data_IF_535487703271
#
_entry.id   IF_535487703271
#
_cell.length_a   1.000
_cell.length_b   1.000
_cell.length_c   1.000
_cell.angle_alpha   90.00
_cell.angle_beta   90.00
_cell.angle_gamma   90.00
#
_symmetry.space_group_name_H-M   'P 1'
#
loop_
_entity.id
_entity.type
_entity.pdbx_description
1 polymer ?
#
# COMPACT_ATOMS: atom_id res chain seq x y z
N UNK A 1 22.27 52.42 53.05
CA UNK A 1 22.71 53.31 52.10
C UNK A 1 23.10 52.99 50.60
N UNK A 2 22.14 52.17 50.11
CA UNK A 2 21.29 52.22 48.74
C UNK A 2 22.07 51.25 47.93
N UNK A 3 21.25 50.94 47.02
CA UNK A 3 19.54 51.35 46.62
C UNK A 3 19.07 49.48 45.98
N UNK A 4 18.27 49.16 46.70
CA UNK A 4 17.61 47.93 45.62
C UNK A 4 17.11 48.64 43.98
N UNK A 5 17.23 48.18 43.16
CA UNK A 5 17.23 48.80 41.56
C UNK A 5 15.63 47.74 40.89
N UNK A 6 14.97 47.95 40.85
CA UNK A 6 13.50 47.43 40.49
C UNK A 6 13.20 47.85 39.03
N UNK A 7 12.73 46.83 38.21
CA UNK A 7 11.91 46.86 36.72
C UNK A 7 12.55 46.28 36.06
N UNK A 8 11.30 44.61 35.79
CA UNK A 8 10.63 44.71 34.83
C UNK A 8 10.96 45.40 33.34
N UNK A 9 11.11 43.92 32.58
CA UNK A 9 10.64 44.08 30.96
C UNK A 9 10.38 42.67 30.34
N UNK A 10 8.67 42.79 30.49
CA UNK A 10 8.14 41.92 29.63
C UNK A 10 8.68 41.30 28.09
N UNK A 11 8.34 40.58 27.75
CA UNK A 11 7.75 40.59 26.19
C UNK A 11 7.16 39.06 26.35
N UNK A 12 5.92 38.71 25.51
CA UNK A 12 5.78 37.80 25.01
C UNK A 12 5.97 37.69 23.79
N UNK A 13 6.56 36.39 23.55
CA UNK A 13 6.74 35.77 21.99
C UNK A 13 5.76 34.20 22.11
N UNK A 14 4.70 33.75 22.14
CA UNK A 14 3.85 33.16 21.28
C UNK A 14 3.77 32.75 20.09
N UNK A 15 5.14 31.47 19.85
CA UNK A 15 5.31 31.25 18.49
C UNK A 15 4.45 30.23 18.30
N UNK A 16 3.21 30.58 17.56
CA UNK A 16 2.54 29.58 17.00
C UNK A 16 3.51 28.96 15.52
N UNK A 17 3.59 27.83 15.52
CA UNK A 17 4.15 27.49 14.54
C UNK A 17 2.29 27.00 13.62
N UNK A 18 2.37 28.07 12.72
CA UNK A 18 1.51 27.51 11.53
C UNK A 18 2.48 26.42 10.96
N UNK A 19 1.73 24.95 10.79
CA UNK A 19 2.56 24.12 10.23
C UNK A 19 2.02 24.82 8.63
N UNK A 20 2.80 24.53 7.90
CA UNK A 20 2.53 24.58 6.48
C UNK A 20 2.07 23.66 6.34
N UNK A 21 0.87 23.59 6.40
CA UNK A 21 -0.04 21.79 5.56
C UNK A 21 0.68 21.88 3.97
N UNK A 22 1.27 21.33 3.43
CA UNK A 22 1.64 21.56 2.43
C UNK A 22 0.86 21.19 1.77
N UNK A 23 0.10 21.60 0.65
CA UNK A 23 -1.15 21.22 -0.33
C UNK A 23 -0.04 20.48 -1.44
N UNK A 24 0.24 19.35 -0.93
CA UNK A 24 0.82 18.63 -2.24
C UNK A 24 -0.07 18.51 -3.20
N UNK A 25 0.13 18.11 -4.79
CA UNK A 25 -0.72 18.22 -5.36
C UNK A 25 -1.65 17.16 -5.51
N UNK A 26 -2.91 17.29 -4.69
CA UNK A 26 -3.49 15.97 -4.85
C UNK A 26 -4.76 15.63 -6.05
N UNK A 27 -4.45 15.88 -7.44
CA UNK A 27 -4.66 15.72 -8.61
C UNK A 27 -4.13 14.59 -9.42
N UNK A 28 -3.10 14.97 -9.74
CA UNK A 28 -2.26 13.93 -10.32
C UNK A 28 -1.45 12.45 -9.76
N UNK A 29 -1.24 12.47 -8.54
CA UNK A 29 -1.03 11.97 -7.65
C UNK A 29 -2.37 10.36 -7.25
N UNK A 30 -3.50 11.47 -7.64
CA UNK A 30 -4.60 10.33 -6.93
C UNK A 30 -5.53 9.78 -8.25
N UNK A 31 -5.76 10.55 -9.36
CA UNK A 31 -6.02 9.83 -10.60
C UNK A 31 -4.99 8.65 -11.11
N UNK A 32 -3.97 8.95 -11.05
CA UNK A 32 -3.18 7.88 -11.06
C UNK A 32 -3.05 6.70 -10.40
N UNK A 33 -2.69 6.78 -9.12
CA UNK A 33 -2.84 6.09 -7.90
C UNK A 33 -4.17 5.40 -7.94
N UNK A 34 -5.47 6.12 -8.33
CA UNK A 34 -6.54 5.23 -8.84
C UNK A 34 -6.98 3.81 -9.75
N UNK A 35 -6.23 4.43 -10.61
CA UNK A 35 -6.12 3.43 -11.81
C UNK A 35 -4.97 2.54 -11.83
N UNK A 36 -4.14 2.71 -11.06
CA UNK A 36 -3.09 1.46 -10.88
C UNK A 36 -3.97 0.83 -9.94
N UNK A 37 -4.89 0.85 -8.20
CA UNK A 37 -5.24 0.26 -7.91
C UNK A 37 -6.32 -0.20 -8.66
N UNK A 38 -6.96 -0.01 -9.18
CA UNK A 38 -7.82 -0.34 -9.98
C UNK A 38 -7.44 -1.40 -10.99
N UNK A 39 -6.54 -1.36 -11.69
CA UNK A 39 -5.61 -2.18 -12.46
C UNK A 39 -5.11 -3.25 -11.36
N UNK A 40 -4.29 -3.31 -9.99
CA UNK A 40 -4.17 -3.99 -9.27
C UNK A 40 -5.54 -5.06 -8.55
N UNK A 41 -6.55 -4.44 -8.29
CA UNK A 41 -7.53 -5.35 -8.29
C UNK A 41 -8.09 -6.29 -9.39
N UNK A 42 -8.29 -5.93 -9.92
CA UNK A 42 -8.44 -6.50 -11.59
C UNK A 42 -7.43 -8.15 -11.91
N UNK A 43 -6.33 -7.54 -11.62
CA UNK A 43 -4.90 -8.10 -11.52
C UNK A 43 -5.14 -9.52 -10.57
N UNK A 44 -5.17 -8.83 -9.35
CA UNK A 44 -5.82 -9.42 -7.85
C UNK A 44 -6.79 -10.73 -8.02
N UNK A 45 -8.04 -9.98 -8.78
CA UNK A 45 -9.30 -11.10 -9.29
C UNK A 45 -8.94 -12.31 -10.12
N UNK A 46 -7.57 -12.12 -10.91
CA UNK A 46 -7.49 -13.04 -12.13
C UNK A 46 -6.70 -14.21 -11.33
N UNK A 47 -5.77 -13.56 -10.49
CA UNK A 47 -4.68 -14.36 -9.69
C UNK A 47 -5.71 -15.10 -8.74
N UNK A 48 -6.37 -14.79 -7.75
CA UNK A 48 -6.92 -15.83 -6.57
C UNK A 48 -7.99 -16.43 -7.47
N UNK A 49 -8.76 -16.09 -8.59
CA UNK A 49 -8.93 -17.22 -9.60
C UNK A 49 -8.36 -18.37 -9.91
N UNK A 50 -7.03 -17.72 -10.50
CA UNK A 50 -5.78 -19.32 -10.59
C UNK A 50 -5.36 -19.91 -8.93
N UNK A 51 -5.48 -19.10 -8.04
CA UNK A 51 -5.21 -20.30 -6.66
C UNK A 51 -5.73 -21.07 -6.29
N UNK A 52 -7.31 -20.54 -6.61
CA UNK A 52 -8.45 -21.58 -6.27
C UNK A 52 -7.92 -22.64 -7.02
N UNK A 53 -7.57 -22.58 -8.02
CA UNK A 53 -7.57 -23.83 -8.65
C UNK A 53 -6.48 -24.76 -8.59
N UNK A 54 -5.40 -24.48 -8.04
CA UNK A 54 -4.05 -24.84 -7.42
C UNK A 54 -4.48 -26.39 -6.24
N UNK A 55 -4.30 -27.37 -7.19
CA UNK A 55 -4.61 -29.23 -6.30
C UNK A 55 -3.85 -29.17 -5.06
N UNK A 56 -2.57 -28.37 -4.69
CA UNK A 56 -1.75 -28.53 -3.65
C UNK A 56 -2.58 -27.57 -2.65
N UNK A 57 -3.56 -27.95 -1.37
CA UNK A 57 -3.77 -27.35 -0.48
C UNK A 57 -2.77 -26.28 0.44
N UNK A 58 -1.66 -26.39 0.89
CA UNK A 58 -0.42 -25.86 1.27
C UNK A 58 0.02 -24.76 0.63
N UNK A 59 0.23 -25.11 -0.60
CA UNK A 59 0.30 -23.72 -1.96
C UNK A 59 -0.84 -22.94 -1.65
N UNK A 60 -1.83 -23.67 -2.02
CA UNK A 60 -3.30 -22.80 -2.40
C UNK A 60 -3.56 -21.94 -1.15
N UNK A 61 -3.25 -22.08 0.52
CA UNK A 61 -3.47 -21.78 1.40
C UNK A 61 -2.73 -20.22 1.93
N UNK A 62 -1.40 -20.64 1.62
CA UNK A 62 -0.25 -19.73 1.74
C UNK A 62 -0.15 -18.70 0.65
N UNK A 63 -0.46 -19.08 -0.91
CA UNK A 63 -0.89 -17.91 -1.73
C UNK A 63 -1.98 -17.13 -1.19
N UNK A 64 -2.90 -18.02 -1.36
CA UNK A 64 -4.65 -16.90 -0.72
C UNK A 64 -4.39 -16.21 0.10
N UNK A 65 -3.32 -16.32 1.65
CA UNK A 65 -2.80 -15.71 2.73
C UNK A 65 -1.73 -14.05 1.82
N UNK A 66 -1.13 -14.28 1.39
CA UNK A 66 -0.42 -13.55 0.40
C UNK A 66 -1.37 -12.62 -0.34
N UNK A 67 -2.22 -13.36 -1.32
CA UNK A 67 -3.80 -12.57 -1.78
C UNK A 67 -4.28 -11.82 -1.20
N UNK A 68 -4.65 -12.24 0.50
CA UNK A 68 -5.45 -11.37 1.16
C UNK A 68 -4.90 -10.44 1.94
N UNK A 69 -3.45 -10.64 2.25
CA UNK A 69 -2.82 -9.25 2.57
C UNK A 69 -2.50 -8.29 1.64
N UNK A 70 -2.55 -8.65 0.29
CA UNK A 70 -2.48 -7.63 -0.69
C UNK A 70 -3.54 -6.56 -0.99
N UNK A 71 -4.51 -7.21 -0.83
CA UNK A 71 -6.12 -6.83 -1.03
C UNK A 71 -6.42 -5.65 0.21
N UNK A 72 -6.17 -6.40 1.40
CA UNK A 72 -5.94 -5.85 2.61
C UNK A 72 -5.44 -4.42 2.60
N UNK A 73 -4.00 -3.98 1.71
CA UNK A 73 -3.31 -3.12 1.29
C UNK A 73 -4.12 -2.28 0.49
N UNK A 74 -4.76 -2.85 -0.50
CA UNK A 74 -5.24 -2.12 -1.45
C UNK A 74 -6.49 -1.26 -0.89
N UNK A 75 -7.21 -2.11 0.16
CA UNK A 75 -8.37 -1.02 1.15
C UNK A 75 -7.46 -0.24 1.56
N UNK A 76 -7.09 -0.87 2.07
CA UNK A 76 -6.24 0.49 3.50
C UNK A 76 -5.82 1.63 2.44
N UNK A 77 -5.08 1.61 1.54
CA UNK A 77 -5.85 2.89 0.57
C UNK A 77 -6.60 3.21 -0.05
N UNK A 78 -7.40 2.31 -0.86
CA UNK A 78 -8.68 3.07 -0.93
C UNK A 78 -9.45 4.14 -0.11
N UNK A 79 -9.72 3.60 1.44
CA UNK A 79 -10.42 4.33 2.68
C UNK A 79 -9.60 5.50 3.00
N UNK A 80 -8.20 5.90 2.79
CA UNK A 80 -7.54 7.11 2.92
C UNK A 80 -7.73 8.08 1.82
N UNK A 81 -7.59 7.32 0.34
CA UNK A 81 -8.09 8.25 -0.46
C UNK A 81 -9.60 8.77 -0.43
N UNK A 82 -10.47 8.06 -0.40
CA UNK A 82 -12.22 8.17 -0.05
C UNK A 82 -12.32 9.12 0.85
N UNK A 83 -11.61 9.31 2.38
CA UNK A 83 -11.41 10.17 3.10
C UNK A 83 -10.47 11.46 2.53
N UNK A 84 -10.50 11.52 2.07
CA UNK A 84 -9.17 12.41 0.74
C UNK A 84 -7.86 12.70 1.88
N UNK A 85 -7.66 12.04 2.53
CA UNK A 85 -6.22 11.03 3.16
C UNK A 85 -4.99 10.92 2.31
N UNK A 86 -4.06 11.04 2.68
CA UNK A 86 -2.93 10.36 0.98
C UNK A 86 -2.79 9.08 1.71
N UNK A 87 -2.30 8.27 0.59
CA UNK A 87 -2.26 6.70 0.37
C UNK A 87 -1.46 6.67 1.95
N UNK A 88 -1.57 5.41 2.76
CA UNK A 88 -0.73 4.75 3.49
C UNK A 88 0.67 4.43 3.60
N UNK A 89 1.40 4.35 3.89
CA UNK A 89 3.23 3.90 3.33
C UNK A 89 2.86 2.02 3.72
N UNK A 90 1.79 1.83 4.71
CA UNK A 90 1.46 0.75 5.40
C UNK A 90 0.77 -0.11 4.04
N UNK A 91 -0.39 0.53 3.35
CA UNK A 91 -1.17 -0.17 2.34
C UNK A 91 -0.57 -0.26 1.73
N UNK A 92 0.54 0.39 0.74
CA UNK A 92 1.54 0.06 -0.21
C UNK A 92 2.79 -1.29 0.06
N UNK A 93 3.08 -0.82 1.31
CA UNK A 93 4.19 -2.21 1.70
C UNK A 93 3.18 -3.13 2.05
N UNK A 94 1.82 -3.63 2.71
CA UNK A 94 0.92 -4.97 2.58
C UNK A 94 0.98 -5.00 0.79
N UNK A 95 0.96 -3.98 -0.09
CA UNK A 95 0.68 -4.78 -1.29
C UNK A 95 1.52 -5.38 -1.94
N UNK A 96 3.16 -4.78 -1.49
CA UNK A 96 4.15 -5.03 -1.78
C UNK A 96 4.72 -6.89 -0.96
N UNK A 97 4.73 -7.06 0.15
CA UNK A 97 4.95 -8.08 0.94
C UNK A 97 3.76 -9.17 0.46
N UNK A 98 2.28 -8.91 0.13
CA UNK A 98 1.80 -9.47 -0.53
C UNK A 98 1.63 -10.26 -1.84
N UNK A 99 2.34 -9.91 -3.07
CA UNK A 99 2.71 -9.69 -3.99
C UNK A 99 4.21 -10.88 -3.82
N UNK A 100 4.85 -10.43 -2.99
CA UNK A 100 6.26 -11.12 -2.81
C UNK A 100 5.90 -12.51 -2.18
N UNK A 101 4.83 -12.43 -1.13
CA UNK A 101 4.62 -13.92 -0.44
C UNK A 101 3.97 -14.97 -1.66
N UNK A 102 2.73 -14.08 -2.58
CA UNK A 102 2.38 -15.35 -3.53
C UNK A 102 3.10 -15.58 -5.03
N UNK A 103 4.86 -14.63 -5.01
CA UNK A 103 5.23 -15.14 -6.00
C UNK A 103 6.38 -16.02 -5.22
N UNK A 104 6.73 -16.00 -3.97
CA UNK A 104 7.48 -17.18 -3.74
C UNK A 104 6.95 -18.61 -3.11
N UNK A 105 6.00 -18.55 -3.04
CA UNK A 105 4.98 -19.75 -2.27
C UNK A 105 4.59 -20.85 -4.11
N UNK A 106 4.06 -19.77 -4.60
CA UNK A 106 3.77 -20.46 -6.16
C UNK A 106 4.91 -20.72 -6.69
N UNK A 107 6.49 -20.53 -6.55
CA UNK A 107 7.53 -20.46 -7.45
C UNK A 107 8.27 -21.63 -6.58
N UNK A 108 7.92 -21.57 -5.13
CA UNK A 108 8.26 -23.48 -4.39
C UNK A 108 6.77 -24.20 -4.94
N UNK A 109 6.06 -24.04 -5.25
CA UNK A 109 4.81 -25.17 -5.40
C UNK A 109 5.55 -26.00 -6.83
N UNK A 110 4.20 -26.88 -6.31
CA UNK A 110 4.66 -28.11 -7.66
C UNK A 110 4.39 -27.66 -9.29
N UNK A 111 5.31 -27.56 -9.90
CA UNK A 111 5.73 -26.98 -11.36
C UNK A 111 4.92 -28.09 -12.51
N UNK A 112 4.65 -29.47 -11.97
CA UNK A 112 3.60 -29.86 -13.06
C UNK A 112 2.03 -29.76 -12.63
N UNK A 113 1.85 -28.93 -11.57
CA UNK A 113 0.62 -28.65 -11.72
C UNK A 113 0.00 -27.23 -12.43
N UNK A 114 -0.25 -27.31 -13.61
CA UNK A 114 -0.59 -26.19 -14.52
C UNK A 114 -1.21 -24.74 -13.75
N UNK A 115 -1.81 -24.98 -12.78
CA UNK A 115 -2.86 -23.96 -12.22
C UNK A 115 -1.74 -23.09 -10.95
N UNK A 116 -0.54 -23.84 -10.64
CA UNK A 116 0.40 -22.80 -10.04
C UNK A 116 1.29 -22.31 -10.84
N UNK A 117 1.56 -22.38 -12.44
CA UNK A 117 2.02 -21.67 -13.33
C UNK A 117 1.44 -20.76 -14.01
N UNK A 118 -0.18 -21.32 -14.33
CA UNK A 118 -1.00 -20.05 -14.38
C UNK A 118 -1.35 -18.53 -13.38
N UNK A 119 -1.08 -19.33 -11.90
CA UNK A 119 -1.24 -18.38 -10.72
C UNK A 119 0.02 -17.16 -10.89
N UNK A 120 1.02 -18.22 -11.14
CA UNK A 120 2.81 -17.30 -11.37
C UNK A 120 2.50 -16.45 -12.72
N UNK A 121 1.87 -16.62 -13.50
CA UNK A 121 1.51 -15.71 -15.00
C UNK A 121 0.40 -14.49 -14.33
N UNK A 122 -0.43 -14.40 -13.67
CA UNK A 122 -1.51 -13.93 -13.03
C UNK A 122 -0.62 -13.33 -11.86
N UNK A 123 -0.42 -13.52 -10.67
CA UNK A 123 1.05 -12.82 -10.12
C UNK A 123 1.71 -11.58 -10.70
N UNK A 124 2.40 -12.40 -11.57
CA UNK A 124 3.28 -11.17 -12.34
C UNK A 124 2.93 -10.20 -12.80
N UNK A 125 2.10 -10.03 -13.05
CA UNK A 125 0.87 -9.07 -14.22
C UNK A 125 0.32 -8.50 -12.64
N UNK A 126 -0.04 -8.98 -11.72
CA UNK A 126 -0.44 -8.22 -10.53
C UNK A 126 0.78 -7.58 -10.19
N UNK A 127 2.21 -8.17 -9.94
CA UNK A 127 3.16 -7.65 -9.71
C UNK A 127 3.69 -6.20 -10.37
N UNK A 128 3.42 -6.13 -11.59
CA UNK A 128 3.48 -4.98 -12.41
C UNK A 128 2.56 -3.69 -11.81
N UNK A 129 1.56 -3.90 -11.84
CA UNK A 129 0.15 -3.22 -11.76
C UNK A 129 0.55 -2.74 -9.99
N UNK A 130 0.90 -3.57 -9.30
CA UNK A 130 1.38 -3.42 -7.98
C UNK A 130 2.14 -2.31 -7.57
N UNK A 131 3.19 -2.20 -8.49
CA UNK A 131 4.86 -1.15 -8.46
C UNK A 131 4.27 0.18 -9.05
N UNK A 132 2.81 -0.07 -9.56
CA UNK A 132 2.25 0.93 -10.05
C UNK A 132 1.52 1.65 -8.92
N UNK A 133 0.79 1.11 -7.80
CA UNK A 133 0.72 1.43 -6.54
C UNK A 133 1.74 2.12 -5.36
N UNK A 134 2.42 1.47 -5.23
CA UNK A 134 3.47 1.55 -4.99
C UNK A 134 4.49 3.23 -4.87
N UNK A 135 4.57 3.60 -6.41
CA UNK A 135 5.08 4.72 -7.58
C UNK A 135 3.72 5.71 -7.21
N UNK A 136 3.06 5.22 -7.53
CA UNK A 136 1.88 6.39 -8.05
C UNK A 136 0.76 6.93 -6.49
N UNK A 137 0.55 6.24 -5.86
CA UNK A 137 -0.19 6.26 -4.52
C UNK A 137 0.56 6.61 -3.17
N UNK A 138 0.78 8.18 -3.81
CA UNK A 138 1.42 8.63 -2.49
C UNK A 138 0.69 10.07 -1.24
#
# INVERSE_FOLDING_TARGET
>A
MFALRFILTTLFALAVSVSSAAVAPRQIGNLACNVARLKTVAALGSTGDAISNIADPATQDAAQAGLDQANGGIKAIAGALVSGAAAPASGRDDVAAGLAAMNATLAAGDASDTAVSDALSAVADATSAGQDVVSECK
#
